data_IF_905261629517
#
_entry.id   IF_905261629517
#
_cell.length_a   1.000
_cell.length_b   1.000
_cell.length_c   1.000
_cell.angle_alpha   90.00
_cell.angle_beta   90.00
_cell.angle_gamma   90.00
#
_symmetry.space_group_name_H-M   'P 1'
#
loop_
_entity.id
_entity.type
_entity.pdbx_description
1 polymer ?
#
# COMPACT_ATOMS: atom_id res chain seq x y z
N UNK A 1 -8.27 17.83 -28.66
CA UNK A 1 -8.51 18.78 -27.59
C UNK A 1 -7.97 18.15 -26.72
N UNK A 2 -6.28 18.50 -26.20
CA UNK A 2 -5.74 17.78 -25.28
C UNK A 2 -6.59 17.58 -24.01
N UNK A 3 -6.58 16.03 -23.59
CA UNK A 3 -6.95 15.41 -22.48
C UNK A 3 -5.78 15.78 -21.61
N UNK A 4 -5.41 16.21 -21.00
CA UNK A 4 -4.30 15.84 -20.10
C UNK A 4 -5.06 15.32 -19.07
N UNK A 5 -4.40 14.32 -18.47
CA UNK A 5 -4.33 14.00 -17.54
C UNK A 5 -4.58 14.87 -16.18
N UNK A 6 -5.35 15.31 -15.72
CA UNK A 6 -5.96 16.50 -14.55
C UNK A 6 -4.52 15.73 -13.19
N UNK A 7 -4.83 14.64 -13.01
CA UNK A 7 -3.65 14.06 -11.97
C UNK A 7 -2.16 14.14 -12.24
N UNK A 8 -1.79 14.47 -13.51
CA UNK A 8 -0.40 13.93 -13.66
C UNK A 8 0.18 15.27 -14.81
N UNK A 9 -0.72 15.55 -15.50
CA UNK A 9 -0.36 16.43 -16.81
C UNK A 9 0.04 15.66 -17.85
N UNK A 10 -0.68 14.37 -17.89
CA UNK A 10 -0.46 13.20 -19.53
C UNK A 10 -0.69 13.21 -20.51
N UNK A 11 -0.41 13.66 -21.33
CA UNK A 11 -0.46 13.98 -23.02
C UNK A 11 -1.75 12.88 -23.61
N UNK A 12 -2.76 13.32 -24.01
CA UNK A 12 -3.66 12.37 -25.38
C UNK A 12 -2.42 11.40 -26.14
N UNK A 13 -2.09 10.29 -25.38
CA UNK A 13 -1.23 9.02 -26.08
C UNK A 13 -0.58 7.85 -25.02
N UNK A 14 -1.11 8.59 -23.55
CA UNK A 14 -0.76 7.40 -22.80
C UNK A 14 -2.00 6.69 -22.13
N UNK A 15 -2.64 6.77 -22.80
CA UNK A 15 -3.91 6.11 -22.77
C UNK A 15 -4.52 5.08 -23.01
N UNK A 16 -4.82 4.28 -21.81
CA UNK A 16 -5.44 2.64 -22.62
C UNK A 16 -6.98 2.37 -22.49
N UNK A 17 -7.41 2.19 -23.38
CA UNK A 17 -9.28 2.24 -23.65
C UNK A 17 -9.95 0.84 -23.23
N UNK A 18 -10.72 0.65 -22.51
CA UNK A 18 -11.22 -1.00 -22.34
C UNK A 18 -12.78 -0.11 -22.41
N UNK A 19 -12.94 -1.09 -23.14
CA UNK A 19 -14.58 -1.92 -23.31
C UNK A 19 -15.16 -2.33 -22.10
N UNK A 20 -16.46 -1.71 -21.28
CA UNK A 20 -16.70 -2.27 -20.19
C UNK A 20 -18.16 -2.71 -20.58
N UNK A 21 -18.23 -3.75 -20.42
CA UNK A 21 -19.82 -4.28 -20.83
C UNK A 21 -21.08 -3.73 -20.22
N UNK A 22 -22.25 -3.13 -20.64
CA UNK A 22 -23.22 -2.19 -19.72
C UNK A 22 -23.98 -2.89 -18.65
N UNK A 23 -24.14 -2.45 -17.65
CA UNK A 23 -24.87 -3.26 -16.29
C UNK A 23 -25.93 -3.71 -16.56
N UNK A 24 -26.28 -2.67 -17.73
CA UNK A 24 -28.01 -2.91 -17.56
C UNK A 24 -27.92 -3.72 -19.38
N UNK A 25 -29.14 -4.74 -19.34
CA UNK A 25 -29.48 -5.41 -21.04
C UNK A 25 -29.97 -4.34 -21.86
N UNK A 26 -30.14 -2.89 -21.34
CA UNK A 26 -30.52 -2.24 -22.76
C UNK A 26 -29.65 -0.78 -22.88
N UNK A 27 -28.19 -1.07 -21.88
CA UNK A 27 -27.27 -0.04 -21.81
C UNK A 27 -26.03 -0.40 -22.69
N UNK A 28 -26.10 1.20 -23.33
CA UNK A 28 -25.15 1.28 -24.57
C UNK A 28 -23.53 0.88 -23.87
N UNK A 29 -22.64 0.20 -25.35
CA UNK A 29 -21.38 -0.20 -24.59
C UNK A 29 -20.63 0.74 -24.16
N UNK A 30 -20.39 1.28 -22.68
CA UNK A 30 -19.53 2.00 -22.10
C UNK A 30 -18.10 1.87 -22.19
N UNK A 31 -17.07 2.57 -22.08
CA UNK A 31 -15.43 3.07 -22.39
C UNK A 31 -14.98 3.47 -21.10
N UNK A 32 -13.93 2.90 -20.78
CA UNK A 32 -13.07 3.31 -19.72
C UNK A 32 -11.61 3.78 -19.91
N UNK A 33 -11.30 4.69 -20.05
CA UNK A 33 -9.85 5.27 -20.53
C UNK A 33 -8.79 5.38 -19.44
N UNK A 34 -7.64 4.91 -19.16
CA UNK A 34 -6.96 4.79 -18.06
C UNK A 34 -5.28 5.72 -18.34
N UNK A 35 -4.88 6.46 -17.34
CA UNK A 35 -4.02 6.93 -17.60
C UNK A 35 -2.48 6.13 -17.06
N UNK A 36 -1.45 5.77 -18.16
CA UNK A 36 -0.67 5.05 -17.95
C UNK A 36 0.64 5.19 -16.98
N UNK A 37 0.25 6.70 -17.20
CA UNK A 37 1.48 7.29 -16.21
C UNK A 37 1.20 7.03 -14.49
N UNK A 38 -0.55 7.43 -14.16
CA UNK A 38 -0.77 7.36 -13.28
C UNK A 38 -1.92 6.61 -12.41
N UNK A 39 -2.52 6.19 -13.25
CA UNK A 39 -3.27 5.22 -13.36
C UNK A 39 -4.87 5.39 -12.96
N UNK A 40 -5.09 6.86 -13.04
CA UNK A 40 -6.44 7.11 -12.95
C UNK A 40 -7.16 6.92 -13.92
N UNK A 41 -8.57 6.51 -13.74
CA UNK A 41 -9.66 6.15 -14.83
C UNK A 41 -10.44 6.90 -15.13
N UNK A 42 -11.21 7.34 -16.32
CA UNK A 42 -12.44 8.16 -16.63
C UNK A 42 -13.07 7.04 -17.38
N UNK A 43 -14.66 7.06 -17.37
CA UNK A 43 -16.06 6.67 -18.01
C UNK A 43 -15.99 7.08 -19.07
N UNK A 44 -16.42 6.87 -20.01
CA UNK A 44 -16.27 7.67 -21.24
C UNK A 44 -17.74 6.70 -22.33
N UNK A 45 -18.67 7.70 -22.86
CA UNK A 45 -19.58 7.23 -23.39
C UNK A 45 -19.32 6.79 -24.73
N UNK A 46 -18.32 7.24 -25.58
CA UNK A 46 -17.75 6.62 -26.88
C UNK A 46 -16.26 6.66 -27.03
N UNK A 47 -15.99 6.33 -28.41
CA UNK A 47 -14.28 6.18 -28.14
C UNK A 47 -14.24 6.37 -30.15
N UNK A 48 -13.85 7.20 -30.77
CA UNK A 48 -12.96 7.96 -30.17
C UNK A 48 -13.99 8.85 -29.25
N UNK A 49 -13.40 10.05 -28.46
CA UNK A 49 -13.86 11.52 -27.79
C UNK A 49 -14.43 12.55 -29.12
N UNK A 50 -15.75 12.88 -28.82
CA UNK A 50 -15.97 13.84 -29.59
C UNK A 50 -16.02 15.22 -28.55
N UNK A 51 -15.77 16.38 -29.31
CA UNK A 51 -15.53 17.56 -28.29
C UNK A 51 -17.05 17.76 -27.80
N UNK A 52 -17.56 18.13 -26.74
CA UNK A 52 -18.29 18.43 -26.35
C UNK A 52 -18.87 17.29 -25.37
N UNK A 53 -18.02 16.03 -24.97
CA UNK A 53 -18.54 14.62 -24.50
C UNK A 53 -18.12 15.22 -22.70
N UNK A 54 -19.27 15.05 -22.09
CA UNK A 54 -19.28 15.17 -20.40
C UNK A 54 -18.70 14.06 -20.19
N UNK A 55 -17.72 14.34 -19.33
CA UNK A 55 -17.16 13.27 -18.91
C UNK A 55 -17.17 12.61 -17.47
N UNK A 56 -18.02 11.90 -16.84
CA UNK A 56 -17.68 11.85 -15.40
C UNK A 56 -16.65 10.97 -14.89
N UNK A 57 -15.59 11.75 -14.24
CA UNK A 57 -14.77 11.23 -13.60
C UNK A 57 -15.03 10.35 -12.45
N UNK A 58 -14.95 8.63 -12.88
CA UNK A 58 -14.85 8.02 -11.46
C UNK A 58 -13.92 8.87 -10.18
N UNK A 59 -14.91 8.72 -9.41
CA UNK A 59 -14.69 10.10 -7.98
C UNK A 59 -13.50 9.16 -8.03
N UNK A 60 -12.35 9.61 -7.99
CA UNK A 60 -11.04 9.28 -6.87
C UNK A 60 -10.79 10.36 -5.96
N UNK A 61 -10.63 9.85 -4.89
CA UNK A 61 -10.47 11.17 -3.82
C UNK A 61 -9.80 12.24 -4.20
N UNK A 62 -10.34 13.54 -4.21
CA UNK A 62 -9.31 15.04 -4.84
C UNK A 62 -8.02 15.06 -3.59
N UNK A 63 -7.83 14.26 -2.89
CA UNK A 63 -6.67 14.23 -2.11
C UNK A 63 -6.10 12.88 -1.34
N UNK A 64 -4.96 12.98 -0.87
CA UNK A 64 -4.56 11.73 -0.01
C UNK A 64 -5.08 11.76 1.14
N UNK A 65 -5.40 12.33 1.75
CA UNK A 65 -6.41 12.55 2.80
C UNK A 65 -7.49 11.87 2.80
N UNK A 66 -8.19 12.55 1.97
CA UNK A 66 -9.72 11.17 1.73
C UNK A 66 -9.73 9.84 1.46
N UNK A 67 -8.03 9.81 0.93
CA UNK A 67 -7.74 8.20 0.64
C UNK A 67 -7.92 7.15 2.18
N UNK A 68 -6.84 8.08 2.91
CA UNK A 68 -6.39 7.88 4.21
C UNK A 68 -7.70 7.28 4.66
N UNK A 69 -8.60 8.87 5.15
CA UNK A 69 -10.23 8.43 5.69
C UNK A 69 -10.59 7.37 5.07
N UNK A 70 -11.11 7.54 3.68
CA UNK A 70 -11.70 6.37 3.23
C UNK A 70 -10.93 4.94 3.64
N UNK A 71 -10.11 4.71 4.38
CA UNK A 71 -9.33 3.33 4.86
C UNK A 71 -9.21 3.24 6.09
N UNK A 72 -9.69 3.70 6.56
CA UNK A 72 -9.16 4.54 7.96
C UNK A 72 -7.89 3.99 8.68
N UNK A 73 -6.67 4.41 7.56
CA UNK A 73 -5.20 4.04 7.93
C UNK A 73 -5.06 4.90 8.86
N UNK A 74 -4.66 4.85 10.21
CA UNK A 74 -3.76 5.16 10.78
C UNK A 74 -2.28 5.78 10.44
N UNK A 75 -1.93 7.27 10.61
CA UNK A 75 -0.44 7.50 10.24
C UNK A 75 0.41 7.20 12.10
N UNK A 76 1.34 6.90 11.35
CA UNK A 76 2.19 6.76 12.65
C UNK A 76 2.90 7.55 13.08
N UNK A 77 3.65 7.99 14.27
CA UNK A 77 4.01 9.31 15.10
C UNK A 77 5.00 9.69 14.57
N UNK A 78 5.26 11.02 14.54
CA UNK A 78 6.63 11.65 14.30
C UNK A 78 7.83 11.44 14.05
N UNK A 79 7.70 10.53 14.81
CA UNK A 79 9.33 9.82 15.77
C UNK A 79 9.73 8.46 14.72
N UNK A 80 8.92 7.86 14.16
CA UNK A 80 8.86 6.72 13.51
C UNK A 80 9.22 6.99 11.83
N UNK A 81 9.95 6.19 11.41
CA UNK A 81 10.57 5.93 9.91
C UNK A 81 9.74 4.43 9.39
N UNK A 82 9.15 5.14 7.82
CA UNK A 82 9.05 4.27 7.33
C UNK A 82 9.43 3.60 6.27
N UNK A 83 9.50 2.07 5.87
CA UNK A 83 10.45 1.95 4.71
C UNK A 83 9.19 1.86 3.62
N UNK A 84 9.42 1.66 2.67
CA UNK A 84 8.76 1.31 1.43
C UNK A 84 7.73 0.47 1.19
N UNK A 85 8.37 -0.72 2.14
CA UNK A 85 7.46 -1.67 2.19
C UNK A 85 6.76 -2.15 2.74
N UNK A 86 6.54 -0.93 3.83
CA UNK A 86 5.72 -0.84 4.90
C UNK A 86 5.67 -1.62 5.85
N UNK A 87 7.18 -1.45 6.32
CA UNK A 87 7.83 -1.53 7.70
C UNK A 87 8.11 -0.37 8.29
N UNK A 88 7.49 -0.17 9.29
CA UNK A 88 8.26 0.90 10.34
C UNK A 88 9.59 0.27 11.28
N UNK A 89 10.32 1.56 12.03
CA UNK A 89 11.59 1.65 12.36
C UNK A 89 11.35 3.00 13.80
N UNK A 90 11.10 2.56 14.72
CA UNK A 90 11.59 3.40 15.57
C UNK A 90 12.79 3.68 16.83
N UNK A 91 13.39 4.82 16.78
CA UNK A 91 14.68 4.64 17.17
C UNK A 91 14.25 4.72 18.65
N UNK A 92 15.06 4.01 19.56
CA UNK A 92 14.98 3.89 21.29
C UNK A 92 16.02 4.34 21.95
N UNK A 93 15.96 4.85 23.12
CA UNK A 93 17.19 5.24 24.36
C UNK A 93 18.10 4.11 24.04
N UNK A 94 18.89 4.34 23.95
CA UNK A 94 20.58 3.76 23.54
C UNK A 94 21.13 2.92 22.55
N UNK A 95 20.11 3.61 21.32
CA UNK A 95 20.22 3.22 19.95
C UNK A 95 19.80 1.82 19.44
N UNK A 96 19.11 1.30 20.20
CA UNK A 96 18.58 -0.26 19.32
C UNK A 96 16.91 0.49 18.57
N UNK A 97 16.71 -0.19 17.57
CA UNK A 97 15.48 -0.17 16.39
C UNK A 97 14.59 -0.78 16.59
N UNK A 98 12.58 -0.43 17.31
CA UNK A 98 12.06 -1.12 17.40
C UNK A 98 11.26 -1.34 15.80
N UNK A 99 11.19 -2.16 15.48
CA UNK A 99 11.10 -2.38 13.90
C UNK A 99 9.20 -2.99 14.34
N UNK A 100 8.45 -2.71 13.16
CA UNK A 100 6.80 -3.28 13.19
C UNK A 100 6.61 -2.83 11.81
N UNK A 101 5.11 -2.59 11.40
CA UNK A 101 4.40 -2.83 10.62
C UNK A 101 2.93 -2.20 10.74
N UNK A 102 2.94 -1.42 9.27
CA UNK A 102 2.05 -0.27 9.55
C UNK A 102 0.66 -0.21 9.39
N UNK A 103 -0.02 0.34 9.93
CA UNK A 103 -1.86 0.14 9.91
C UNK A 103 -1.95 0.01 8.46
N UNK A 104 -1.66 0.50 7.47
CA UNK A 104 -1.95 0.16 6.02
C UNK A 104 -2.18 -1.04 5.73
N UNK A 105 -0.54 -1.41 6.04
CA UNK A 105 -0.58 -3.00 5.74
C UNK A 105 -1.35 -3.79 6.44
N UNK A 106 -1.62 -3.86 7.47
CA UNK A 106 -2.91 -4.75 8.25
C UNK A 106 -4.32 -4.32 7.63
N UNK A 107 -4.65 -3.18 6.74
CA UNK A 107 -5.92 -2.66 6.34
C UNK A 107 -6.08 -3.30 5.33
N UNK A 108 -4.94 -3.98 4.55
CA UNK A 108 -5.15 -4.51 3.19
C UNK A 108 -5.01 -6.13 3.64
N UNK A 109 -3.91 -6.66 4.28
CA UNK A 109 -3.78 -7.92 4.86
C UNK A 109 -5.18 -8.43 5.41
N UNK A 110 -5.52 -7.39 6.36
CA UNK A 110 -6.59 -8.04 7.68
C UNK A 110 -5.29 -8.52 9.19
N UNK A 111 -5.92 -9.46 10.09
CA UNK A 111 -5.86 -9.68 11.05
C UNK A 111 -4.44 -11.01 10.67
N UNK A 112 -3.32 -11.32 11.38
CA UNK A 112 -2.81 -12.32 10.74
C UNK A 112 -3.32 -13.27 12.09
N UNK A 113 -2.82 -14.78 11.11
CA UNK A 113 -3.32 -15.73 12.07
C UNK A 113 -1.70 -16.25 12.71
N UNK A 114 -1.09 -15.67 12.06
CA UNK A 114 0.85 -15.99 12.71
C UNK A 114 1.99 -15.44 12.13
N UNK A 115 2.66 -15.27 12.38
CA UNK A 115 3.85 -14.44 12.11
C UNK A 115 5.39 -15.82 12.00
N UNK A 116 6.11 -15.39 11.17
CA UNK A 116 7.33 -15.27 11.13
C UNK A 116 8.51 -14.58 10.71
N UNK A 117 9.11 -14.33 12.15
CA UNK A 117 9.81 -13.61 13.10
C UNK A 117 11.00 -14.06 12.94
N UNK A 118 12.48 -13.42 13.01
CA UNK A 118 13.73 -13.96 13.06
C UNK A 118 13.90 -13.73 14.41
N UNK A 119 15.15 -14.80 14.62
CA UNK A 119 15.35 -15.12 15.88
C UNK A 119 16.57 -14.26 16.55
N UNK A 120 16.57 -14.25 17.55
CA UNK A 120 17.92 -13.39 18.40
C UNK A 120 19.06 -13.63 18.05
N UNK A 121 19.89 -13.10 17.36
CA UNK A 121 21.05 -13.35 17.28
C UNK A 121 21.19 -12.91 14.87
N UNK A 122 20.05 -12.82 14.68
CA UNK A 122 19.79 -13.50 13.36
C UNK A 122 20.68 -11.48 12.81
N UNK A 123 21.18 -11.52 11.89
CA UNK A 123 21.93 -10.70 10.94
C UNK A 123 21.31 -10.11 9.48
N UNK A 124 20.50 -9.39 9.45
CA UNK A 124 20.08 -8.79 8.23
C UNK A 124 20.69 -7.78 7.31
N UNK A 125 20.60 -7.19 5.94
CA UNK A 125 20.64 -5.91 5.52
C UNK A 125 19.25 -5.14 5.21
N UNK A 126 19.31 -3.86 5.52
CA UNK A 126 18.10 -3.01 4.75
C UNK A 126 17.65 -3.42 3.22
N UNK A 127 16.48 -3.68 2.86
CA UNK A 127 15.88 -3.80 1.55
C UNK A 127 15.80 -5.46 1.27
N UNK A 128 16.08 -6.43 2.35
CA UNK A 128 16.17 -7.81 2.69
C UNK A 128 14.80 -8.13 3.58
N UNK A 129 14.51 -9.34 3.10
CA UNK A 129 13.13 -10.49 3.28
C UNK A 129 13.20 -11.02 4.66
N UNK A 130 13.05 -10.01 5.99
CA UNK A 130 13.06 -10.26 7.10
C UNK A 130 11.97 -10.87 8.30
N UNK A 131 11.21 -11.10 7.67
CA UNK A 131 9.56 -11.36 8.42
C UNK A 131 8.49 -11.50 7.32
N UNK A 132 7.47 -11.94 7.73
CA UNK A 132 6.00 -12.42 7.43
C UNK A 132 5.04 -13.06 8.04
N UNK A 133 4.17 -12.38 7.66
CA UNK A 133 2.46 -12.58 8.08
C UNK A 133 1.89 -13.82 7.38
N UNK A 134 1.33 -14.65 8.38
CA UNK A 134 0.77 -15.59 7.67
C UNK A 134 -0.71 -15.70 7.67
N UNK A 135 -1.42 -16.01 6.89
CA UNK A 135 -3.21 -15.51 7.20
C UNK A 135 -3.60 -16.86 6.34
N UNK A 136 -4.30 -18.32 6.67
CA UNK A 136 -4.68 -18.83 6.36
C UNK A 136 -3.81 -19.61 5.43
N UNK A 137 -4.01 -20.04 4.11
CA UNK A 137 -3.00 -20.27 3.16
C UNK A 137 -1.93 -19.57 2.51
N UNK A 138 -1.94 -18.22 3.10
CA UNK A 138 -1.51 -17.10 2.12
C UNK A 138 -0.24 -16.93 3.36
N UNK A 139 0.84 -16.09 2.48
CA UNK A 139 2.17 -15.64 3.07
C UNK A 139 2.53 -14.38 2.59
N UNK A 140 2.64 -13.61 3.51
CA UNK A 140 2.80 -11.92 2.85
C UNK A 140 4.26 -11.42 3.71
N UNK A 141 5.57 -11.69 2.83
CA UNK A 141 6.52 -11.58 3.01
C UNK A 141 6.87 -9.80 2.73
N UNK A 142 7.96 -8.96 4.39
CA UNK A 142 8.39 -8.18 4.37
C UNK A 142 9.55 -7.48 4.34
N UNK A 143 10.38 -6.55 3.85
CA UNK A 143 11.50 -6.43 4.07
C UNK A 143 11.64 -5.28 5.29
N UNK A 144 13.34 -5.60 5.41
CA UNK A 144 13.54 -5.07 6.64
C UNK A 144 13.88 -3.42 6.43
N UNK A 145 13.24 -2.50 7.68
CA UNK A 145 13.62 -1.03 7.28
C UNK A 145 15.11 -0.86 7.84
N UNK A 146 15.91 -1.44 8.35
CA UNK A 146 17.46 -1.19 8.54
C UNK A 146 17.82 -2.48 8.59
N UNK A 147 19.23 -2.48 8.34
CA UNK A 147 20.59 -3.66 8.33
C UNK A 147 20.50 -3.56 9.86
N UNK A 148 20.94 -4.45 10.91
CA UNK A 148 21.52 -4.91 11.72
C UNK A 148 21.04 -6.29 12.17
N UNK A 149 21.42 -6.36 13.72
CA UNK A 149 21.00 -7.70 14.40
C UNK A 149 20.23 -7.78 14.82
N UNK A 150 19.35 -8.65 15.55
CA UNK A 150 17.88 -8.93 16.09
C UNK A 150 18.66 -9.04 17.58
N UNK A 151 18.03 -8.26 18.18
CA UNK A 151 18.66 -8.41 19.87
C UNK A 151 17.22 -8.70 20.45
N UNK A 152 15.73 -8.60 20.23
CA UNK A 152 14.97 -8.85 20.89
C UNK A 152 13.84 -9.02 19.69
N UNK A 153 13.07 -10.31 20.30
CA UNK A 153 11.74 -10.82 19.78
C UNK A 153 10.58 -10.26 20.31
N UNK A 154 9.15 -9.58 20.19
CA UNK A 154 8.28 -9.14 21.29
C UNK A 154 7.39 -10.75 21.41
N UNK A 155 7.14 -11.24 22.93
CA UNK A 155 6.83 -12.31 22.78
C UNK A 155 5.38 -11.79 23.05
N UNK A 156 4.66 -10.79 23.48
CA UNK A 156 3.31 -10.32 23.27
C UNK A 156 2.66 -10.61 21.73
N UNK A 157 2.89 -10.52 21.23
CA UNK A 157 2.73 -10.19 19.47
C UNK A 157 2.95 -12.36 18.82
N UNK A 158 3.86 -13.07 19.41
CA UNK A 158 3.88 -14.17 19.25
C UNK A 158 2.50 -14.92 20.08
N UNK A 159 2.13 -14.51 20.82
CA UNK A 159 1.00 -15.37 21.68
C UNK A 159 -0.18 -14.41 21.13
N UNK A 160 -0.06 -13.20 20.67
CA UNK A 160 -1.43 -12.61 19.98
C UNK A 160 -1.00 -11.46 18.40
N UNK A 161 -0.90 -12.31 17.53
CA UNK A 161 -0.75 -11.60 16.34
C UNK A 161 -1.58 -10.87 15.50
N UNK A 162 -2.74 -10.72 16.77
CA UNK A 162 -3.95 -9.47 16.52
C UNK A 162 -2.98 -8.12 16.47
N UNK A 163 -2.44 -8.25 17.52
CA UNK A 163 -2.25 -6.86 17.97
C UNK A 163 -1.13 -5.80 16.97
N UNK A 164 -0.71 -6.47 15.71
CA UNK A 164 0.02 -6.17 14.72
C UNK A 164 -1.55 -4.96 14.03
N UNK A 165 -2.07 -5.59 13.98
CA UNK A 165 -4.16 -5.19 13.50
C UNK A 165 -4.52 -3.86 14.71
N UNK A 166 -4.80 -4.59 15.86
CA UNK A 166 -5.21 -3.48 17.02
C UNK A 166 -4.17 -2.39 17.42
N UNK A 167 -2.95 -2.54 17.49
CA UNK A 167 -2.05 -1.70 18.20
C UNK A 167 -0.65 -1.39 17.21
N UNK A 168 -0.66 -1.48 15.73
CA UNK A 168 0.62 -1.25 14.99
C UNK A 168 1.89 -0.59 15.25
N UNK A 169 1.82 0.64 16.13
CA UNK A 169 2.36 1.27 16.54
C UNK A 169 3.28 1.14 18.58
N UNK A 170 1.94 0.77 19.55
CA UNK A 170 2.59 0.61 20.51
C UNK A 170 2.32 -1.03 20.36
N UNK A 171 1.71 -1.97 21.13
CA UNK A 171 2.14 -3.29 21.25
C UNK A 171 2.41 -4.22 19.95
N UNK A 172 2.06 -3.44 19.14
CA UNK A 172 2.32 -4.32 18.02
C UNK A 172 3.55 -4.60 17.24
N UNK A 173 4.89 -3.92 17.75
CA UNK A 173 5.89 -3.89 17.29
C UNK A 173 6.44 -5.48 17.66
N UNK A 174 7.06 -5.61 16.45
CA UNK A 174 7.77 -7.32 16.22
C UNK A 174 9.31 -7.75 16.76
N UNK A 175 9.67 -6.81 16.73
CA UNK A 175 11.24 -7.27 17.38
C UNK A 175 11.96 -5.83 17.08
N UNK A 176 13.46 -5.91 17.87
CA UNK A 176 14.50 -4.82 18.53
C UNK A 176 15.65 -5.49 17.38
N UNK A 177 16.31 -3.96 16.92
CA UNK A 177 17.19 -4.95 16.33
C UNK A 177 18.50 -3.51 16.87
N UNK A 178 19.68 -3.99 16.54
CA UNK A 178 20.95 -3.28 17.13
C UNK A 178 21.58 -2.70 15.60
N UNK A 179 21.29 -1.43 15.07
CA UNK A 179 21.78 -1.46 13.69
C UNK A 179 23.16 -1.10 13.53
N UNK A 180 23.92 -1.74 12.44
CA UNK A 180 25.23 -1.41 12.19
C UNK A 180 25.57 -0.35 11.69
N UNK A 181 24.79 0.30 11.03
CA UNK A 181 24.79 1.75 10.09
C UNK A 181 23.24 2.36 9.90
N UNK A 182 23.29 3.35 11.60
CA UNK A 182 21.62 3.53 11.52
C UNK A 182 21.31 4.89 10.96
N UNK A 183 22.25 6.19 10.59
CA UNK A 183 22.65 7.56 10.14
C UNK A 183 22.05 6.67 8.51
N UNK A 184 22.73 6.09 7.91
CA UNK A 184 22.51 6.06 6.62
C UNK A 184 21.15 5.27 6.20
N UNK A 185 20.80 4.60 6.99
CA UNK A 185 19.45 3.45 6.87
C UNK A 185 18.41 4.23 6.87
N UNK A 186 18.55 5.61 8.27
CA UNK A 186 17.36 6.11 8.52
C UNK A 186 17.31 7.37 7.25
N UNK A 187 18.24 7.82 6.33
CA UNK A 187 18.37 8.40 5.09
C UNK A 187 17.00 7.86 4.20
N UNK A 188 17.34 6.56 4.05
CA UNK A 188 16.77 6.06 2.82
C UNK A 188 14.96 5.98 3.39
N UNK A 189 15.09 5.79 4.59
CA UNK A 189 13.56 6.23 4.96
C UNK A 189 12.53 7.46 4.81
N UNK A 190 11.41 6.92 4.90
CA UNK A 190 10.33 8.04 4.88
C UNK A 190 10.28 8.89 6.66
N UNK A 191 10.11 10.06 6.74
CA UNK A 191 9.88 10.67 8.20
C UNK A 191 9.03 11.23 8.56
N UNK A 192 8.82 12.16 9.79
CA UNK A 192 7.68 13.28 10.12
C UNK A 192 6.42 13.55 8.90
N UNK A 193 6.42 14.75 8.31
CA UNK A 193 5.53 15.01 7.89
C UNK A 193 5.57 14.23 6.14
N UNK A 194 6.81 13.99 5.97
CA UNK A 194 6.40 13.01 4.64
C UNK A 194 5.86 11.38 4.50
N UNK A 195 5.68 11.12 5.81
CA UNK A 195 4.95 9.51 6.16
C UNK A 195 3.45 10.19 6.15
N UNK A 196 2.55 10.97 6.26
CA UNK A 196 1.17 11.19 6.17
C UNK A 196 0.98 11.05 4.26
N UNK A 197 1.95 11.81 3.76
CA UNK A 197 1.93 12.16 2.36
C UNK A 197 2.35 10.82 1.60
N UNK A 198 3.20 10.03 2.00
CA UNK A 198 3.15 8.62 1.28
C UNK A 198 2.39 7.27 1.52
N UNK A 199 1.68 7.34 2.95
CA UNK A 199 1.12 7.03 3.13
C UNK A 199 -0.88 7.13 2.05
N UNK A 200 -0.96 8.18 1.85
CA UNK A 200 -1.93 8.75 1.54
C UNK A 200 -1.58 8.31 -0.15
N UNK A 201 -0.60 8.60 -0.77
CA UNK A 201 -0.33 8.11 -2.33
C UNK A 201 -0.72 6.26 -1.86
N UNK A 202 -0.13 5.42 -0.91
CA UNK A 202 0.03 4.61 -0.98
C UNK A 202 -1.99 3.85 -1.05
N UNK A 203 -2.83 4.42 -0.23
CA UNK A 203 -3.79 4.32 -0.33
C UNK A 203 -4.68 4.69 -1.84
N UNK A 204 -4.23 6.08 -2.28
CA UNK A 204 -4.94 6.36 -3.82
C UNK A 204 -4.60 5.03 -4.90
N UNK A 205 -3.06 4.40 -4.47
CA UNK A 205 -2.18 3.35 -5.32
C UNK A 205 -3.49 2.25 -5.13
N UNK A 206 -3.79 2.05 -3.97
CA UNK A 206 -4.39 1.05 -3.77
C UNK A 206 -6.00 0.79 -3.88
N UNK A 207 -6.56 2.18 -3.93
CA UNK A 207 -7.63 2.53 -4.21
C UNK A 207 -8.15 2.60 -6.14
N UNK A 208 -7.32 2.85 -6.76
CA UNK A 208 -6.95 2.55 -8.36
C UNK A 208 -6.62 1.01 -8.63
N UNK A 209 -6.33 0.36 -8.09
CA UNK A 209 -6.08 -0.98 -7.99
C UNK A 209 -7.11 -1.91 -8.14
N UNK A 210 -8.05 -1.33 -6.47
CA UNK A 210 -9.69 -1.98 -6.57
C UNK A 210 -10.60 -1.58 -7.67
N UNK A 211 -10.42 -0.42 -7.87
CA UNK A 211 -11.42 0.51 -9.16
C UNK A 211 -11.26 -0.58 -10.37
N UNK A 212 -10.34 -0.59 -10.71
CA UNK A 212 -9.46 -1.36 -11.66
C UNK A 212 -9.26 -2.87 -12.03
N UNK A 213 -9.64 -3.04 -10.71
CA UNK A 213 -9.84 -4.79 -11.25
C UNK A 213 -11.34 -5.81 -10.37
N UNK A 214 -11.63 -4.59 -9.58
CA UNK A 214 -13.14 -5.18 -8.81
C UNK A 214 -14.30 -4.49 -8.71
N UNK A 215 -14.01 -3.61 -9.54
CA UNK A 215 -15.21 -2.38 -10.11
C UNK A 215 -15.50 -1.63 -8.95
N UNK A 216 -14.81 -1.56 -7.87
CA UNK A 216 -15.11 -1.12 -6.63
C UNK A 216 -15.41 0.53 -6.46
N UNK A 217 -16.41 1.38 -6.35
CA UNK A 217 -16.39 2.71 -6.41
C UNK A 217 -16.82 2.95 -5.14
N UNK A 218 -16.43 4.01 -4.60
CA UNK A 218 -16.06 4.23 -3.04
C UNK A 218 -17.69 4.66 -3.05
N UNK A 219 -18.80 4.20 -2.30
CA UNK A 219 -19.51 5.28 -1.70
C UNK A 219 -19.29 6.37 -0.85
N UNK A 220 -19.71 7.95 -1.58
CA UNK A 220 -19.63 9.15 -1.10
C UNK A 220 -19.75 9.22 0.74
N UNK A 221 -19.08 7.86 1.58
CA UNK A 221 -19.49 7.74 2.97
C UNK A 221 -19.44 6.76 3.40
N UNK A 222 -18.52 5.81 3.48
CA UNK A 222 -18.47 4.38 3.09
C UNK A 222 -17.12 4.84 3.66
N UNK A 223 -16.79 4.30 5.23
CA UNK A 223 -15.11 3.60 5.48
C UNK A 223 -14.85 2.31 4.53
N UNK A 224 -14.11 1.91 4.28
CA UNK A 224 -13.57 0.45 3.70
C UNK A 224 -13.32 -0.10 4.90
N UNK A 225 -13.92 -1.37 5.46
CA UNK A 225 -13.67 -2.02 6.36
C UNK A 225 -12.37 -2.44 6.24
N UNK A 226 -11.51 -3.02 7.11
CA UNK A 226 -10.28 -3.48 7.77
C UNK A 226 -10.42 -4.69 6.98
N UNK A 227 -9.26 -5.79 6.40
CA UNK A 227 -9.16 -6.70 6.07
C UNK A 227 -9.25 -6.69 4.31
N UNK A 228 -8.94 -5.55 3.38
CA UNK A 228 -9.19 -5.27 1.90
C UNK A 228 -9.26 -6.64 1.42
N UNK A 229 -8.31 -7.86 1.60
CA UNK A 229 -8.51 -8.51 1.03
C UNK A 229 -9.30 -9.63 1.47
N UNK A 230 -9.74 -10.01 2.69
CA UNK A 230 -10.91 -10.60 2.92
C UNK A 230 -12.49 -10.36 2.10
N UNK A 231 -12.18 -9.12 2.01
CA UNK A 231 -14.00 -8.27 1.31
C UNK A 231 -13.68 -8.98 -0.46
N UNK A 232 -12.31 -8.56 -0.92
CA UNK A 232 -12.04 -8.24 -2.42
C UNK A 232 -11.16 -9.64 -2.85
N UNK A 233 -11.38 -11.17 -2.44
CA UNK A 233 -10.17 -11.89 -2.87
C UNK A 233 -9.53 -11.78 -4.31
N UNK A 234 -10.79 -11.07 -5.40
CA UNK A 234 -9.84 -11.07 -6.33
C UNK A 234 -9.12 -10.75 -6.45
N UNK A 235 -8.81 -8.93 -6.04
CA UNK A 235 -7.41 -8.55 -6.13
C UNK A 235 -5.87 -9.39 -6.18
N UNK A 236 -6.64 -10.77 -4.98
CA UNK A 236 -5.37 -11.46 -5.34
C UNK A 236 -4.28 -11.55 -4.66
N UNK A 237 -3.97 -12.24 -3.24
CA UNK A 237 -3.35 -12.18 -1.89
C UNK A 237 -1.58 -11.82 -3.07
N UNK A 238 -1.27 -12.32 -3.48
CA UNK A 238 0.39 -12.85 -4.14
C UNK A 238 0.22 -11.21 -4.97
N UNK A 239 -0.44 -10.52 -5.96
CA UNK A 239 -0.72 -9.26 -6.36
C UNK A 239 -0.40 -8.13 -4.99
N UNK A 240 -1.16 -8.10 -4.80
CA UNK A 240 -1.16 -7.40 -3.23
C UNK A 240 0.19 -7.18 -2.66
N UNK A 241 0.95 -8.53 -2.46
CA UNK A 241 1.98 -8.67 -1.93
C UNK A 241 3.02 -7.69 -2.49
N UNK A 242 3.51 -8.24 -4.24
CA UNK A 242 4.22 -7.98 -4.98
C UNK A 242 3.99 -6.26 -4.64
N UNK A 243 2.58 -5.43 -5.33
CA UNK A 243 2.72 -3.99 -5.11
C UNK A 243 2.78 -3.40 -4.09
N UNK A 244 2.79 -3.74 -2.77
CA UNK A 244 2.71 -2.89 -2.15
C UNK A 244 3.79 -3.07 -1.07
N UNK A 245 4.26 -4.43 -0.89
CA UNK A 245 5.10 -5.35 0.92
C UNK A 245 6.36 -5.23 -0.27
N UNK A 246 6.61 -5.55 -1.50
CA UNK A 246 7.84 -6.03 -1.65
C UNK A 246 8.82 -5.03 -2.67
N UNK A 247 9.47 -4.09 -2.26
CA UNK A 247 9.92 -2.43 -3.10
C UNK A 247 11.38 -2.61 -3.41
N UNK A 248 11.81 -4.15 -3.26
CA UNK A 248 13.57 -3.66 -4.28
C UNK A 248 12.67 -4.93 -5.52
N UNK A 249 12.16 -6.12 -5.33
CA UNK A 249 11.60 -6.45 -6.08
C UNK A 249 11.07 -6.08 -7.25
N UNK A 250 10.10 -4.82 -7.49
CA UNK A 250 9.38 -3.88 -7.77
C UNK A 250 10.92 -2.77 -9.25
N UNK A 251 11.85 -2.82 -8.28
CA UNK A 251 13.02 -2.08 -9.17
C UNK A 251 13.26 -2.71 -10.46
N UNK A 252 13.49 -3.48 -10.41
CA UNK A 252 14.20 -4.67 -11.40
C UNK A 252 12.98 -4.55 -12.41
N UNK A 253 11.83 -4.78 -12.39
CA UNK A 253 10.74 -4.91 -13.87
C UNK A 253 10.87 -3.41 -14.59
N UNK A 254 11.18 -2.11 -13.96
CA UNK A 254 11.04 -1.00 -14.18
C UNK A 254 12.07 -0.62 -15.21
N UNK A 255 12.97 -1.38 -14.96
CA UNK A 255 14.45 -0.94 -15.47
C UNK A 255 15.17 -1.80 -17.09
N UNK A 256 13.55 -2.93 -17.44
CA UNK A 256 13.95 -3.70 -18.39
C UNK A 256 12.79 -3.56 -19.46
N UNK A 257 11.91 -2.51 -19.52
CA UNK A 257 11.26 -1.74 -20.47
C UNK A 257 11.75 -1.06 -20.84
#
# INVERSE_FOLDING_TARGET
>A
MKLDCKNCGAMVGHWLVVEVPGQEPESKSQYKCICRQCGATWQVKHHPLKDGDQVKAAVIPESSQEAVEAFGVNTPPEDYYLHRGHAWAAVEDGGEVRVGLDDFSQKILGPADALKLPEVGTAFFQDHICMSILKKDNKASFEAPVDGVVTEVNPEVRQNPRLLHDDPYGKGWLFKVRPTNLQQNLANLFSAEKNEAWIGKEACRLLNLMDTTAGVTLPSGGALVGDVYGHYPQLGWRRLVKEFFLSSVTRHWKKRG
#
